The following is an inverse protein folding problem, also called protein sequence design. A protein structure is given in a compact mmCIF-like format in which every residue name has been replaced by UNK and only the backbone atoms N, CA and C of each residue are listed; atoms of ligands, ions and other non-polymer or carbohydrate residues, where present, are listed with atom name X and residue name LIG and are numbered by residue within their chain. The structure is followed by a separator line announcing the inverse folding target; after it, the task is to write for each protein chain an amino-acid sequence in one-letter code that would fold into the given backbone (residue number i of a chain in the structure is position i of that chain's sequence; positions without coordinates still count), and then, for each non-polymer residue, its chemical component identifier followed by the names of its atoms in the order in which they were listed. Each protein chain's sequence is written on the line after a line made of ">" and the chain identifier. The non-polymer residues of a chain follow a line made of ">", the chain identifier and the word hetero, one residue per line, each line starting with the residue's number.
data_IF_677822658394
#
_entry.id   IF_677822658394
#
_cell.length_a   1.000
_cell.length_b   1.000
_cell.length_c   1.000
_cell.angle_alpha   90.00
_cell.angle_beta   90.00
_cell.angle_gamma   90.00
#
_symmetry.space_group_name_H-M   'P 1'
#
loop_
_entity.id
_entity.type
_entity.pdbx_description
1 polymer ?
#
# COMPACT_ATOMS: atom_id res chain seq x y z
N UNK A 1 -45.98 -41.02 -53.43
CA UNK A 1 -46.11 -40.76 -51.75
C UNK A 1 -46.17 -41.47 -50.83
N UNK A 2 -45.09 -41.65 -49.95
CA UNK A 2 -44.92 -41.91 -48.50
C UNK A 2 -43.50 -42.39 -48.24
N UNK A 3 -43.34 -41.54 -47.37
CA UNK A 3 -41.96 -40.76 -46.66
C UNK A 3 -41.11 -42.34 -46.11
N UNK A 4 -40.10 -41.47 -45.38
CA UNK A 4 -38.97 -42.03 -44.57
C UNK A 4 -38.07 -43.03 -44.27
N UNK A 5 -37.37 -43.44 -43.92
CA UNK A 5 -36.48 -43.26 -42.60
C UNK A 5 -34.96 -43.88 -43.24
N UNK A 6 -34.16 -43.22 -42.20
CA UNK A 6 -33.30 -43.13 -41.15
C UNK A 6 -32.12 -44.57 -41.78
N UNK A 7 -30.98 -44.19 -41.34
CA UNK A 7 -29.31 -44.32 -40.89
C UNK A 7 -28.43 -45.41 -41.03
N UNK A 8 -27.21 -45.59 -40.96
CA UNK A 8 -26.21 -46.11 -40.74
C UNK A 8 -25.38 -46.97 -40.83
N UNK A 9 -24.14 -46.97 -41.56
CA UNK A 9 -23.12 -47.45 -41.23
C UNK A 9 -22.81 -48.66 -42.46
N UNK A 10 -21.53 -49.09 -42.36
CA UNK A 10 -20.18 -49.69 -42.91
C UNK A 10 -19.30 -49.05 -43.70
N UNK A 11 -18.45 -48.30 -43.44
CA UNK A 11 -17.23 -48.36 -42.39
C UNK A 11 -16.37 -49.85 -42.77
N UNK A 12 -14.98 -49.43 -42.44
CA UNK A 12 -13.86 -50.80 -42.80
C UNK A 12 -13.78 -50.96 -43.98
N UNK A 13 -12.46 -51.47 -45.15
CA UNK A 13 -12.20 -52.45 -45.38
C UNK A 13 -11.90 -52.59 -46.88
N UNK A 14 -10.93 -51.48 -47.51
CA UNK A 14 -9.76 -51.87 -48.28
C UNK A 14 -8.81 -50.88 -48.56
N UNK A 15 -8.04 -51.52 -48.02
CA UNK A 15 -6.42 -50.77 -47.61
C UNK A 15 -5.74 -51.38 -48.93
N UNK A 16 -4.64 -50.05 -49.34
CA UNK A 16 -3.46 -50.45 -49.69
C UNK A 16 -3.09 -51.64 -50.44
N UNK A 17 -2.23 -51.13 -51.68
CA UNK A 17 -1.26 -51.94 -52.62
C UNK A 17 -0.30 -51.22 -53.32
N UNK A 18 0.82 -51.17 -53.52
CA UNK A 18 1.70 -50.44 -54.16
C UNK A 18 2.09 -49.45 -54.78
N UNK A 19 2.90 -48.46 -55.09
CA UNK A 19 4.53 -49.11 -54.68
C UNK A 19 5.82 -47.94 -55.93
N UNK A 20 6.30 -47.37 -55.53
CA UNK A 20 7.35 -47.06 -55.97
C UNK A 20 7.72 -45.68 -56.54
N UNK A 21 8.57 -44.63 -56.69
CA UNK A 21 10.09 -44.78 -56.36
C UNK A 21 10.62 -43.43 -56.78
N UNK A 22 11.88 -42.78 -56.32
CA UNK A 22 13.00 -41.93 -56.91
C UNK A 22 12.70 -40.35 -57.29
N UNK A 23 13.06 -39.14 -57.54
CA UNK A 23 14.39 -38.81 -56.90
C UNK A 23 14.57 -37.11 -57.03
N UNK A 24 15.03 -37.08 -56.45
CA UNK A 24 16.12 -35.42 -56.89
C UNK A 24 15.80 -33.95 -56.82
N UNK A 25 16.07 -33.22 -55.83
CA UNK A 25 16.53 -32.15 -55.91
C UNK A 25 16.45 -30.70 -56.35
N UNK A 26 15.96 -29.96 -55.64
CA UNK A 26 16.81 -28.66 -56.00
C UNK A 26 16.96 -27.31 -54.94
N UNK A 27 17.66 -26.74 -54.78
CA UNK A 27 18.76 -26.06 -53.83
C UNK A 27 18.36 -24.64 -53.98
N UNK A 28 18.41 -24.03 -52.79
CA UNK A 28 18.98 -22.18 -52.69
C UNK A 28 17.81 -21.23 -52.43
N UNK A 29 17.91 -19.91 -51.70
CA UNK A 29 19.20 -19.64 -50.43
C UNK A 29 18.30 -18.17 -50.34
N UNK A 30 18.43 -18.26 -48.84
CA UNK A 30 18.55 -16.93 -47.96
C UNK A 30 20.28 -16.61 -48.16
N UNK A 31 20.05 -15.30 -46.67
CA UNK A 31 19.51 -13.98 -47.09
C UNK A 31 20.96 -12.85 -47.08
N UNK A 32 21.58 -12.01 -46.08
CA UNK A 32 20.64 -10.78 -45.51
C UNK A 32 21.44 -9.53 -45.77
N UNK A 33 20.15 -8.63 -45.35
CA UNK A 33 20.77 -6.92 -45.07
C UNK A 33 20.59 -6.37 -44.05
N UNK A 34 21.57 -6.28 -42.68
CA UNK A 34 21.50 -4.84 -41.75
C UNK A 34 22.46 -3.86 -42.22
N UNK A 35 21.95 -3.08 -41.89
CA UNK A 35 22.36 -1.54 -41.51
C UNK A 35 21.60 -0.45 -41.39
N UNK A 36 21.72 0.46 -39.82
CA UNK A 36 21.79 1.67 -39.32
C UNK A 36 21.46 2.73 -40.64
N UNK A 37 20.98 3.55 -39.47
CA UNK A 37 20.84 4.84 -39.80
C UNK A 37 20.02 5.94 -39.01
N UNK A 38 20.03 6.38 -38.01
CA UNK A 38 20.26 7.91 -37.46
C UNK A 38 20.93 8.90 -38.28
N UNK A 39 20.24 9.69 -39.01
CA UNK A 39 20.35 11.60 -38.29
C UNK A 39 19.29 12.57 -37.95
N UNK A 40 19.42 12.79 -36.65
CA UNK A 40 19.33 14.17 -35.68
C UNK A 40 19.33 15.03 -37.20
N UNK A 41 18.08 15.53 -37.59
CA UNK A 41 17.90 17.43 -37.08
C UNK A 41 16.51 17.56 -38.13
N UNK A 42 15.80 17.75 -37.12
CA UNK A 42 14.82 18.67 -37.47
C UNK A 42 14.28 19.77 -36.26
N UNK A 43 14.66 20.99 -36.84
CA UNK A 43 15.04 22.01 -35.79
C UNK A 43 13.09 23.30 -36.21
N UNK A 44 12.02 23.33 -35.50
CA UNK A 44 10.53 24.30 -35.42
C UNK A 44 10.85 24.71 -34.62
N UNK A 45 11.13 25.95 -34.78
CA UNK A 45 11.15 26.71 -33.34
C UNK A 45 9.76 27.02 -32.90
N UNK A 46 9.77 27.18 -31.85
CA UNK A 46 8.74 27.68 -30.84
C UNK A 46 8.80 28.76 -30.35
N UNK A 47 8.92 30.28 -30.92
CA UNK A 47 8.95 31.39 -30.14
C UNK A 47 8.05 31.85 -28.79
N UNK A 48 9.12 32.18 -27.57
CA UNK A 48 8.16 32.53 -26.71
C UNK A 48 6.91 33.73 -26.35
N UNK A 49 6.22 33.56 -25.60
CA UNK A 49 4.90 34.47 -26.12
C UNK A 49 5.69 35.45 -24.90
N UNK A 50 6.11 36.87 -24.86
CA UNK A 50 6.44 37.55 -24.49
C UNK A 50 4.94 38.40 -23.73
N UNK A 51 5.19 38.76 -22.63
CA UNK A 51 4.09 39.35 -21.94
C UNK A 51 4.74 41.23 -22.62
N UNK A 52 3.30 41.57 -22.46
CA UNK A 52 3.54 43.32 -22.31
C UNK A 52 2.79 43.82 -20.70
N UNK A 53 3.25 44.48 -20.21
CA UNK A 53 3.38 44.56 -18.65
C UNK A 53 2.45 46.10 -19.08
N UNK A 54 1.88 46.68 -18.14
CA UNK A 54 1.10 48.16 -18.04
C UNK A 54 0.23 47.75 -16.43
N UNK A 55 0.81 48.47 -15.47
CA UNK A 55 0.71 49.88 -14.51
C UNK A 55 -0.62 49.80 -14.39
N UNK A 56 -1.02 50.18 -13.28
CA UNK A 56 -1.33 50.98 -12.17
C UNK A 56 -1.70 50.68 -11.06
N UNK A 57 -0.73 51.20 -10.59
CA UNK A 57 -1.03 51.19 -8.63
C UNK A 57 -1.45 52.68 -8.25
N UNK A 58 -1.85 53.42 -7.30
CA UNK A 58 -1.17 54.12 -6.63
C UNK A 58 -0.96 53.27 -5.16
N UNK A 59 -0.30 53.66 -4.40
CA UNK A 59 0.82 53.81 -2.88
C UNK A 59 0.14 53.88 -1.39
N UNK A 60 0.97 53.73 -1.02
CA UNK A 60 0.94 53.46 0.93
C UNK A 60 0.82 54.88 1.78
N UNK A 61 -0.58 54.75 2.72
CA UNK A 61 -0.36 56.08 3.71
C UNK A 61 0.38 55.12 4.77
N UNK A 62 1.22 55.92 5.33
CA UNK A 62 2.26 56.10 6.72
C UNK A 62 1.57 56.97 7.53
N UNK A 63 0.76 56.65 8.80
CA UNK A 63 0.39 57.66 10.20
C UNK A 63 0.04 56.44 11.02
N UNK A 64 0.69 57.08 12.15
CA UNK A 64 1.32 56.57 13.72
C UNK A 64 0.17 56.58 14.58
N UNK A 65 -0.01 55.56 15.27
CA UNK A 65 -0.21 56.19 17.06
C UNK A 65 -1.17 54.78 17.68
N UNK A 66 -0.07 54.18 19.19
CA UNK A 66 -0.24 53.62 20.20
C UNK A 66 -1.48 52.61 20.08
N UNK A 67 -1.29 51.63 21.31
CA UNK A 67 -1.77 50.99 21.80
C UNK A 67 -2.35 51.33 22.99
N UNK A 68 -3.22 51.42 23.01
CA UNK A 68 -3.42 51.66 24.81
C UNK A 68 -5.09 50.89 25.06
N UNK A 69 -4.92 50.46 26.42
CA UNK A 69 -5.74 49.40 26.68
C UNK A 69 -6.96 50.09 27.45
N UNK A 70 -8.24 49.79 27.68
CA UNK A 70 -9.47 50.23 28.46
C UNK A 70 -10.78 49.19 27.94
N UNK A 71 -11.57 48.91 28.95
CA UNK A 71 -11.41 48.26 30.61
C UNK A 71 -13.01 47.83 30.86
N UNK A 72 -13.11 47.26 32.21
CA UNK A 72 -14.22 47.07 32.86
C UNK A 72 -14.53 45.20 32.72
N UNK A 73 -14.34 44.98 34.02
CA UNK A 73 -15.24 44.89 35.53
C UNK A 73 -15.00 44.33 36.08
N UNK A 74 -14.47 44.49 37.69
CA UNK A 74 -14.69 42.96 38.33
C UNK A 74 -15.56 43.42 39.56
N UNK A 75 -16.40 42.90 39.96
CA UNK A 75 -16.00 42.20 41.05
C UNK A 75 -16.26 41.05 42.12
N UNK A 76 -15.87 40.22 42.92
CA UNK A 76 -14.48 40.76 44.14
C UNK A 76 -14.77 39.05 45.00
N UNK A 77 -13.72 38.54 44.82
CA UNK A 77 -13.66 37.45 46.18
C UNK A 77 -12.26 36.81 46.87
N UNK A 78 -11.89 37.76 47.51
CA UNK A 78 -10.41 37.45 48.52
C UNK A 78 -9.49 36.53 48.43
N UNK A 79 -8.61 37.06 47.63
CA UNK A 79 -7.42 36.38 47.89
C UNK A 79 -6.35 37.01 48.57
N UNK A 80 -5.88 35.92 49.83
CA UNK A 80 -5.12 36.58 51.10
C UNK A 80 -3.66 36.87 50.21
N UNK A 81 -2.88 37.30 50.89
CA UNK A 81 -1.84 38.25 50.64
C UNK A 81 -0.61 37.22 51.10
N UNK A 82 0.01 36.81 50.23
CA UNK A 82 1.32 35.96 50.15
C UNK A 82 2.46 36.83 50.29
N UNK A 83 3.05 37.70 51.47
CA UNK A 83 3.93 38.70 50.78
C UNK A 83 5.03 37.67 50.62
N UNK A 84 5.87 38.48 49.30
CA UNK A 84 7.10 37.85 49.46
C UNK A 84 8.16 38.61 49.85
N UNK A 85 9.32 38.01 50.88
CA UNK A 85 10.33 39.21 51.22
C UNK A 85 11.16 39.17 50.62
N UNK A 86 11.60 40.86 50.57
CA UNK A 86 12.67 41.26 49.93
C UNK A 86 13.69 40.82 50.22
N UNK A 87 14.27 39.65 50.26
CA UNK A 87 15.64 39.56 50.05
C UNK A 87 16.07 37.99 49.10
N UNK A 88 15.91 38.02 47.93
CA UNK A 88 16.30 37.16 46.70
C UNK A 88 17.32 37.71 46.44
N UNK A 89 18.76 37.35 47.62
CA UNK A 89 20.28 37.32 46.87
C UNK A 89 20.44 36.19 46.82
N UNK A 90 20.98 35.55 45.52
CA UNK A 90 21.94 34.28 45.06
C UNK A 90 22.37 33.63 46.48
N UNK A 91 21.52 32.86 46.60
CA UNK A 91 22.05 31.40 47.31
C UNK A 91 23.10 30.64 47.05
N UNK A 92 24.34 31.00 47.24
CA UNK A 92 25.77 30.62 46.81
C UNK A 92 25.18 29.41 47.86
N UNK A 93 25.15 28.11 47.15
CA UNK A 93 25.35 26.78 47.86
C UNK A 93 26.55 26.54 49.07
N UNK A 94 25.99 25.88 50.26
CA UNK A 94 26.67 26.19 51.36
C UNK A 94 27.89 25.35 51.14
N UNK A 95 29.26 25.58 52.15
CA UNK A 95 29.98 24.71 51.95
C UNK A 95 29.89 22.92 52.07
N UNK A 96 28.88 22.77 52.68
CA UNK A 96 28.57 21.38 53.04
C UNK A 96 28.11 20.93 51.65
N UNK A 97 27.02 21.48 50.78
CA UNK A 97 26.26 21.24 49.50
C UNK A 97 27.60 21.06 48.49
N UNK A 98 28.70 21.92 48.62
CA UNK A 98 29.70 21.75 47.48
C UNK A 98 30.81 20.75 47.81
N UNK A 99 30.93 20.23 49.46
CA UNK A 99 31.34 19.06 49.77
C UNK A 99 30.65 17.55 49.11
N UNK A 100 29.35 17.83 49.76
CA UNK A 100 28.66 16.36 49.06
C UNK A 100 28.48 15.91 47.70
N UNK A 101 28.55 17.59 46.52
CA UNK A 101 28.47 17.39 45.11
C UNK A 101 29.95 16.79 44.98
N UNK A 102 31.18 17.89 45.65
CA UNK A 102 32.13 17.09 45.47
C UNK A 102 32.75 15.99 45.40
N UNK A 103 32.04 15.07 46.76
CA UNK A 103 32.40 13.83 46.96
C UNK A 103 31.66 12.70 46.02
N UNK A 104 30.32 13.20 45.93
CA UNK A 104 29.54 12.28 44.37
C UNK A 104 30.59 12.39 42.71
N UNK A 105 31.26 13.49 43.02
CA UNK A 105 31.81 13.57 41.53
C UNK A 105 33.06 13.07 41.84
N UNK A 106 33.74 12.63 43.12
CA UNK A 106 35.23 12.05 43.24
C UNK A 106 34.81 10.76 43.51
N UNK A 107 33.79 9.97 44.27
CA UNK A 107 33.59 8.89 44.80
C UNK A 107 34.12 7.89 43.35
N UNK A 108 34.94 7.35 43.54
CA UNK A 108 35.27 5.87 42.95
C UNK A 108 34.54 4.79 43.64
N UNK A 109 33.61 4.80 44.07
CA UNK A 109 32.61 3.80 44.03
C UNK A 109 31.91 3.30 42.77
N UNK A 110 31.85 2.20 42.17
CA UNK A 110 31.08 1.56 41.63
C UNK A 110 29.61 2.21 41.28
N UNK A 111 29.08 2.94 40.37
CA UNK A 111 27.80 3.42 40.66
C UNK A 111 27.00 2.30 40.36
N UNK A 112 26.94 1.84 40.53
CA UNK A 112 25.67 0.25 40.38
C UNK A 112 24.51 1.32 40.08
N UNK A 113 23.84 0.70 39.04
CA UNK A 113 22.79 1.58 38.46
C UNK A 113 21.80 0.94 39.24
N UNK A 114 21.68 2.01 40.41
CA UNK A 114 20.09 1.50 41.09
C UNK A 114 18.69 1.29 40.09
N UNK A 115 18.55 1.13 38.67
CA UNK A 115 17.83 0.47 37.83
C UNK A 115 18.90 -0.70 37.40
N UNK A 116 18.73 -1.91 37.12
CA UNK A 116 19.29 -2.95 36.31
C UNK A 116 18.90 -2.54 34.80
N UNK A 117 20.41 -1.82 33.96
CA UNK A 117 19.95 -2.24 32.90
C UNK A 117 19.65 -3.21 32.19
N UNK A 118 18.12 -3.18 31.87
CA UNK A 118 17.24 -4.44 31.19
C UNK A 118 18.25 -4.48 30.02
N UNK A 119 19.23 -5.37 29.88
CA UNK A 119 19.95 -5.62 29.03
C UNK A 119 19.24 -6.10 27.53
N UNK A 120 19.05 -5.18 27.02
CA UNK A 120 18.14 -5.83 25.62
C UNK A 120 18.55 -6.65 25.18
N UNK A 121 18.26 -8.07 24.86
CA UNK A 121 18.99 -8.97 24.22
C UNK A 121 18.36 -9.15 22.42
N UNK A 122 19.42 -9.71 22.10
CA UNK A 122 19.66 -9.09 20.20
C UNK A 122 18.81 -9.72 20.07
N UNK A 123 17.85 -11.17 20.24
CA UNK A 123 16.57 -11.45 20.01
C UNK A 123 14.96 -10.25 19.99
N UNK A 124 15.44 -9.71 21.21
CA UNK A 124 14.35 -8.71 21.27
C UNK A 124 14.20 -7.92 20.21
N UNK A 125 15.21 -7.48 20.04
CA UNK A 125 15.74 -6.24 18.91
C UNK A 125 15.10 -6.64 17.55
N UNK A 126 15.97 -8.08 16.89
CA UNK A 126 15.56 -8.48 15.78
C UNK A 126 13.92 -8.37 16.22
N UNK A 127 13.42 -9.06 16.84
CA UNK A 127 11.86 -9.36 16.62
C UNK A 127 11.19 -8.15 16.85
N UNK A 128 11.44 -7.14 17.14
CA UNK A 128 11.08 -5.57 16.83
C UNK A 128 10.85 -5.36 15.96
N UNK A 129 12.08 -5.49 15.04
CA UNK A 129 11.93 -4.98 13.78
C UNK A 129 11.64 -5.79 13.21
N UNK A 130 11.52 -6.74 13.40
CA UNK A 130 10.69 -7.71 12.47
C UNK A 130 9.09 -7.59 12.31
N UNK A 131 8.62 -7.61 13.60
CA UNK A 131 7.16 -6.72 13.82
C UNK A 131 6.98 -5.57 13.03
N UNK A 132 7.69 -4.70 12.84
CA UNK A 132 7.67 -3.04 12.65
C UNK A 132 7.71 -3.12 11.39
N UNK A 133 8.41 -3.91 10.65
CA UNK A 133 8.47 -4.22 8.56
C UNK A 133 7.61 -5.50 8.47
N UNK A 134 7.00 -6.45 9.50
CA UNK A 134 5.93 -7.14 8.62
C UNK A 134 4.62 -6.79 8.47
N UNK A 135 4.38 -5.82 9.78
CA UNK A 135 3.01 -5.11 9.92
C UNK A 135 2.40 -4.11 8.36
N UNK A 136 3.22 -3.34 7.81
CA UNK A 136 2.78 -2.79 6.67
C UNK A 136 1.84 -3.72 5.19
N UNK A 137 3.10 -4.99 5.48
CA UNK A 137 2.93 -6.56 4.39
C UNK A 137 1.23 -7.05 5.12
N UNK A 138 1.04 -7.09 6.07
CA UNK A 138 0.27 -7.69 6.83
C UNK A 138 -1.04 -6.61 6.54
N UNK A 139 -1.00 -5.42 6.57
CA UNK A 139 -2.27 -4.50 6.61
C UNK A 139 -2.11 -4.84 5.18
N UNK A 140 -1.89 -4.61 3.91
CA UNK A 140 -1.82 -4.34 2.79
C UNK A 140 -2.41 -5.67 2.17
N UNK A 141 -1.84 -6.79 2.79
CA UNK A 141 -2.71 -8.16 2.31
C UNK A 141 -4.02 -8.26 2.32
N UNK A 142 -4.63 -7.72 3.85
CA UNK A 142 -5.49 -7.67 4.25
C UNK A 142 -6.96 -7.05 3.50
N UNK A 143 -6.30 -5.37 2.96
CA UNK A 143 -6.67 -4.38 2.32
C UNK A 143 -6.83 -5.07 0.72
N UNK A 144 -5.67 -5.87 0.39
CA UNK A 144 -5.74 -5.95 -1.05
C UNK A 144 -6.73 -7.73 -1.04
N UNK A 145 -6.98 -8.03 0.07
CA UNK A 145 -7.78 -8.72 0.23
C UNK A 145 -9.33 -8.76 0.16
N UNK A 146 -9.55 -7.63 0.76
CA UNK A 146 -10.99 -6.66 0.85
C UNK A 146 -11.62 -5.90 -0.52
N UNK A 147 -10.45 -5.68 -0.72
CA UNK A 147 -11.00 -4.77 -2.44
C UNK A 147 -10.94 -6.12 -3.48
N UNK A 148 -10.12 -7.37 -3.60
CA UNK A 148 -10.47 -8.38 -4.50
C UNK A 148 -11.07 -9.66 -3.55
N UNK A 149 -12.57 -8.74 -3.52
CA UNK A 149 -13.59 -10.11 -3.05
C UNK A 149 -14.90 -9.44 -3.77
N UNK A 150 -16.01 -10.63 -3.93
CA UNK A 150 -17.07 -10.61 -4.56
C UNK A 150 -18.11 -9.37 -4.45
N UNK A 151 -17.96 -9.02 -2.91
CA UNK A 151 -18.89 -8.32 -2.31
C UNK A 151 -18.60 -6.83 -2.45
N UNK A 152 -17.00 -6.49 -2.66
CA UNK A 152 -16.55 -4.69 -2.99
C UNK A 152 -16.71 -4.55 -4.49
N UNK A 153 -16.59 -6.03 -5.25
CA UNK A 153 -16.93 -5.54 -6.68
C UNK A 153 -18.57 -5.70 -7.01
N UNK A 154 -19.28 -5.87 -6.28
CA UNK A 154 -20.86 -6.04 -6.48
C UNK A 154 -20.92 -4.67 -5.47
N UNK A 155 -20.54 -3.89 -4.59
CA UNK A 155 -20.83 -3.04 -3.99
C UNK A 155 -20.59 -1.65 -4.93
N UNK A 156 -19.49 -1.27 -5.76
CA UNK A 156 -18.91 -0.86 -6.52
C UNK A 156 -19.56 -0.97 -8.23
N UNK A 157 -20.28 -1.97 -8.69
CA UNK A 157 -20.67 -1.47 -9.94
C UNK A 157 -22.50 -1.02 -9.49
N UNK A 158 -22.97 -1.13 -8.15
CA UNK A 158 -23.96 -0.88 -8.35
C UNK A 158 -24.23 -0.10 -7.42
N UNK A 159 -23.26 1.01 -6.77
CA UNK A 159 -23.34 2.46 -6.42
C UNK A 159 -23.72 3.54 -7.24
N UNK A 160 -24.14 4.16 -6.59
CA UNK A 160 -24.44 5.36 -7.41
C UNK A 160 -23.28 6.22 -7.90
N UNK A 161 -23.33 6.38 -9.69
CA UNK A 161 -22.35 7.53 -9.90
C UNK A 161 -21.98 6.68 -10.73
N UNK A 162 -21.25 5.12 -10.01
CA UNK A 162 -20.42 4.54 -10.96
C UNK A 162 -20.56 4.51 -12.97
N UNK A 163 -19.36 4.67 -13.50
CA UNK A 163 -19.49 5.16 -14.89
C UNK A 163 -20.16 3.73 -15.51
N UNK A 164 -21.05 3.91 -16.44
CA UNK A 164 -21.52 2.85 -17.66
C UNK A 164 -20.25 2.45 -18.72
N UNK A 165 -20.24 1.23 -19.22
CA UNK A 165 -19.23 0.37 -20.17
C UNK A 165 -20.13 1.17 -21.13
N UNK A 166 -19.08 2.09 -22.01
CA UNK A 166 -19.17 3.00 -23.24
C UNK A 166 -19.59 1.42 -25.07
N UNK A 167 -19.30 -0.10 -24.46
CA UNK A 167 -18.94 -0.85 -25.12
C UNK A 167 -19.74 -1.92 -25.69
N UNK A 168 -20.98 -1.65 -24.18
CA UNK A 168 -22.29 -2.46 -24.52
C UNK A 168 -22.50 -3.04 -23.01
N UNK A 169 -21.29 -3.73 -22.40
CA UNK A 169 -21.17 -4.28 -21.16
C UNK A 169 -21.79 -3.53 -20.36
N UNK A 170 -23.57 -4.25 -19.94
CA UNK A 170 -24.36 -3.94 -18.55
C UNK A 170 -23.89 -3.94 -17.09
N UNK A 171 -24.01 -3.75 -15.83
CA UNK A 171 -23.48 -3.90 -15.01
C UNK A 171 -23.63 -4.87 -14.51
N UNK A 172 -24.54 -6.11 -14.78
CA UNK A 172 -24.82 -7.63 -14.57
C UNK A 172 -23.48 -7.81 -15.40
N UNK A 173 -23.53 -7.76 -16.62
CA UNK A 173 -22.17 -8.33 -17.10
C UNK A 173 -20.99 -8.23 -16.40
N UNK A 174 -20.91 -7.05 -15.49
CA UNK A 174 -19.53 -6.53 -15.49
C UNK A 174 -19.24 -7.12 -13.84
N UNK A 175 -20.44 -7.34 -13.05
CA UNK A 175 -20.09 -7.81 -12.16
C UNK A 175 -19.97 -9.42 -12.22
N UNK A 176 -20.62 -10.35 -13.12
CA UNK A 176 -20.46 -11.78 -13.83
C UNK A 176 -19.15 -12.08 -14.21
N UNK A 177 -18.59 -11.22 -15.21
CA UNK A 177 -17.27 -11.47 -15.66
C UNK A 177 -16.25 -10.80 -15.16
N UNK A 178 -16.45 -10.10 -14.06
CA UNK A 178 -15.84 -9.38 -13.33
C UNK A 178 -15.51 -10.21 -12.01
N UNK A 179 -16.22 -10.86 -11.61
CA UNK A 179 -16.38 -12.12 -10.46
C UNK A 179 -15.13 -13.40 -10.97
N UNK A 180 -15.58 -13.67 -11.87
CA UNK A 180 -14.46 -14.47 -12.79
C UNK A 180 -12.82 -14.25 -12.14
N UNK A 181 -12.63 -12.67 -12.94
CA UNK A 181 -11.12 -11.99 -12.30
C UNK A 181 -10.93 -12.65 -10.95
N UNK A 182 -12.04 -11.76 -9.99
CA UNK A 182 -11.42 -11.62 -8.84
C UNK A 182 -10.93 -13.23 -8.18
N UNK A 183 -12.11 -14.17 -8.72
CA UNK A 183 -12.20 -15.55 -8.55
C UNK A 183 -10.49 -16.37 -8.14
N UNK A 184 -10.81 -15.90 -9.71
CA UNK A 184 -8.88 -16.20 -10.42
C UNK A 184 -7.63 -16.04 -9.18
N UNK A 185 -7.89 -14.83 -8.84
CA UNK A 185 -6.72 -14.19 -8.06
C UNK A 185 -6.63 -15.09 -6.54
N UNK A 186 -7.78 -15.45 -6.07
CA UNK A 186 -7.75 -16.37 -4.68
C UNK A 186 -7.76 -17.87 -4.99
N UNK A 187 -8.08 -18.39 -6.58
CA UNK A 187 -7.63 -20.21 -6.67
C UNK A 187 -6.24 -20.16 -6.85
N UNK A 188 -6.09 -21.68 -7.15
CA UNK A 188 -5.11 -21.92 -7.37
C UNK A 188 -4.68 -22.85 -9.01
N UNK A 189 -5.57 -22.02 -9.87
CA UNK A 189 -5.87 -22.57 -11.51
C UNK A 189 -4.83 -21.53 -11.84
N UNK A 190 -4.57 -21.89 -13.04
CA UNK A 190 -3.33 -21.50 -14.09
C UNK A 190 -4.67 -20.48 -14.85
N UNK A 191 -3.92 -19.57 -15.67
CA UNK A 191 -4.59 -18.94 -16.61
C UNK A 191 -5.53 -19.45 -17.21
N UNK A 192 -5.94 -20.89 -17.91
CA UNK A 192 -6.46 -21.52 -18.65
C UNK A 192 -8.15 -21.28 -17.81
N UNK A 193 -8.32 -20.91 -16.61
CA UNK A 193 -9.29 -20.83 -16.00
C UNK A 193 -10.00 -19.29 -16.50
N UNK A 194 -9.55 -18.09 -16.69
CA UNK A 194 -9.90 -17.22 -17.20
C UNK A 194 -10.06 -17.23 -18.83
N UNK A 195 -9.16 -17.72 -19.74
CA UNK A 195 -9.37 -18.46 -21.33
C UNK A 195 -10.85 -19.32 -21.06
N UNK A 196 -11.12 -19.92 -20.56
CA UNK A 196 -12.43 -20.90 -20.37
C UNK A 196 -13.42 -20.10 -20.20
N UNK A 197 -13.36 -18.32 -20.21
CA UNK A 197 -14.35 -17.72 -20.08
C UNK A 197 -14.96 -16.83 -21.33
N UNK A 198 -15.94 -17.47 -21.77
CA UNK A 198 -16.80 -17.43 -22.81
C UNK A 198 -17.93 -16.29 -22.63
N UNK A 199 -18.12 -15.66 -23.97
CA UNK A 199 -19.14 -14.75 -23.96
C UNK A 199 -20.81 -15.94 -24.65
N UNK A 200 -22.03 -15.19 -24.64
CA UNK A 200 -22.88 -15.80 -25.31
C UNK A 200 -23.02 -15.84 -26.90
N UNK A 201 -21.94 -15.28 -27.19
CA UNK A 201 -21.79 -15.35 -28.80
C UNK A 201 -20.69 -16.61 -29.32
N UNK A 202 -20.14 -17.12 -28.36
CA UNK A 202 -18.88 -18.20 -28.43
C UNK A 202 -17.40 -17.62 -28.41
N UNK A 203 -17.57 -16.44 -28.31
CA UNK A 203 -16.09 -16.06 -28.42
C UNK A 203 -15.54 -15.62 -27.00
N UNK A 204 -14.35 -15.76 -26.49
CA UNK A 204 -13.79 -15.84 -25.70
C UNK A 204 -13.78 -14.05 -25.02
N UNK A 205 -14.16 -13.89 -23.44
CA UNK A 205 -14.13 -12.49 -23.45
C UNK A 205 -12.19 -11.88 -23.22
N UNK A 206 -11.68 -12.89 -22.20
CA UNK A 206 -10.08 -12.12 -22.72
C UNK A 206 -8.82 -12.75 -24.02
N UNK A 207 -8.66 -11.74 -23.95
CA UNK A 207 -7.27 -11.73 -25.00
C UNK A 207 -6.23 -12.46 -24.79
N UNK A 208 -5.47 -12.76 -25.21
CA UNK A 208 -4.03 -13.37 -24.84
C UNK A 208 -3.61 -13.00 -23.80
N UNK A 209 -3.47 -11.42 -24.23
CA UNK A 209 -2.09 -10.33 -23.35
C UNK A 209 -2.87 -9.93 -21.90
N UNK A 210 -4.36 -10.25 -22.10
CA UNK A 210 -4.89 -10.23 -20.84
C UNK A 210 -4.66 -10.92 -19.99
N UNK A 211 -4.99 -12.48 -20.45
CA UNK A 211 -4.16 -13.17 -19.62
C UNK A 211 -3.24 -13.27 -19.28
N UNK A 212 -2.02 -13.02 -20.28
CA UNK A 212 -0.81 -12.99 -19.48
C UNK A 212 -0.54 -11.96 -18.56
N UNK A 213 -1.35 -11.10 -18.29
CA UNK A 213 -1.28 -9.60 -17.45
C UNK A 213 -1.95 -9.94 -16.28
N UNK A 214 -2.97 -10.86 -16.52
CA UNK A 214 -4.07 -10.99 -15.02
C UNK A 214 -2.88 -12.38 -14.30
N UNK A 215 -2.37 -13.50 -14.83
CA UNK A 215 -0.84 -14.43 -14.32
C UNK A 215 -0.29 -13.45 -13.83
N UNK A 216 0.61 -12.33 -14.21
CA UNK A 216 1.06 -11.64 -13.43
C UNK A 216 1.06 -11.33 -11.99
N UNK A 217 -0.51 -10.61 -12.08
CA UNK A 217 -1.28 -9.50 -11.33
C UNK A 217 -1.40 -11.00 -10.03
N UNK A 218 -1.56 -12.23 -10.27
CA UNK A 218 -1.84 -13.50 -9.57
C UNK A 218 -0.42 -13.52 -9.08
N UNK A 219 0.61 -13.50 -9.81
CA UNK A 219 1.94 -14.04 -8.98
C UNK A 219 2.44 -12.80 -7.62
N UNK A 220 1.93 -11.44 -8.46
CA UNK A 220 1.97 -10.60 -7.46
C UNK A 220 1.62 -10.56 -5.95
N UNK A 221 -0.11 -10.91 -6.33
CA UNK A 221 -0.74 -10.75 -5.23
C UNK A 221 -0.57 -11.87 -4.09
N UNK A 222 -0.34 -13.21 -5.10
CA UNK A 222 0.17 -14.57 -4.46
C UNK A 222 1.98 -14.07 -3.34
N UNK A 223 2.56 -13.30 -3.85
CA UNK A 223 3.87 -12.97 -3.37
C UNK A 223 3.39 -11.89 -2.13
N UNK A 224 2.71 -11.17 -2.22
CA UNK A 224 2.54 -10.30 -1.09
C UNK A 224 1.70 -11.26 -0.44
N UNK A 225 1.22 -12.48 -0.30
CA UNK A 225 0.08 -13.06 0.77
C UNK A 225 1.57 -13.56 1.29
N UNK A 226 1.91 -14.50 0.83
CA UNK A 226 3.42 -15.48 0.99
C UNK A 226 4.50 -14.16 2.29
N UNK A 227 4.41 -12.90 1.97
CA UNK A 227 5.40 -12.10 2.90
C UNK A 227 4.78 -11.84 3.54
N UNK A 228 3.22 -11.44 3.73
CA UNK A 228 2.46 -11.56 4.85
C UNK A 228 2.31 -12.64 5.65
N UNK A 229 2.21 -13.31 5.06
CA UNK A 229 1.73 -15.17 6.11
C UNK A 229 3.56 -15.66 6.64
N UNK A 230 4.62 -15.02 6.02
CA UNK A 230 5.84 -15.42 6.91
C UNK A 230 6.06 -13.87 7.91
N UNK A 231 5.58 -13.22 7.73
CA UNK A 231 5.37 -11.51 8.67
C UNK A 231 4.70 -11.96 9.61
N UNK A 232 3.65 -12.45 9.24
CA UNK A 232 2.61 -12.60 10.22
C UNK A 232 3.12 -13.98 11.72
N UNK A 233 3.52 -14.95 10.91
CA UNK A 233 3.92 -16.08 11.64
C UNK A 233 4.95 -16.09 12.49
N UNK A 234 6.40 -15.12 12.18
CA UNK A 234 7.18 -14.40 12.87
C UNK A 234 6.87 -13.41 13.73
N UNK A 235 5.88 -12.33 13.59
CA UNK A 235 5.51 -11.75 14.34
C UNK A 235 4.47 -12.51 15.64
N UNK A 236 4.21 -13.27 15.22
CA UNK A 236 3.48 -14.31 16.68
C UNK A 236 4.57 -15.11 17.71
N UNK A 237 5.51 -15.77 16.68
CA UNK A 237 6.70 -16.33 17.18
C UNK A 237 7.15 -15.27 18.26
N UNK A 238 8.30 -14.14 17.80
CA UNK A 238 8.71 -13.01 18.23
C UNK A 238 7.36 -12.72 19.44
N UNK A 239 6.18 -12.75 19.21
CA UNK A 239 5.23 -12.33 20.27
C UNK A 239 5.50 -12.77 21.69
N UNK A 240 5.31 -13.83 21.10
CA UNK A 240 5.41 -15.18 22.15
C UNK A 240 6.68 -15.26 23.26
N UNK A 241 7.56 -15.10 22.44
CA UNK A 241 9.22 -15.04 23.08
C UNK A 241 8.59 -14.23 24.19
N UNK A 242 8.65 -12.22 23.06
CA UNK A 242 8.82 -11.66 24.00
C UNK A 242 7.62 -11.37 25.28
N UNK A 243 6.48 -12.28 25.40
CA UNK A 243 5.70 -12.47 26.33
C UNK A 243 6.18 -12.60 27.45
N UNK A 244 7.57 -12.87 27.80
CA UNK A 244 8.17 -14.11 28.74
C UNK A 244 8.43 -12.42 30.10
N UNK A 245 8.49 -13.09 31.60
CA UNK A 245 8.55 -12.37 32.38
C UNK A 245 9.13 -10.94 32.35
N UNK A 246 10.62 -11.13 31.79
CA UNK A 246 11.43 -9.97 31.18
C UNK A 246 11.39 -9.69 29.54
N UNK A 247 10.39 -9.91 29.20
CA UNK A 247 10.34 -9.76 27.76
C UNK A 247 10.41 -7.80 27.05
N UNK A 248 10.43 -7.45 25.91
CA UNK A 248 10.66 -6.20 25.76
C UNK A 248 8.88 -6.01 25.38
N UNK A 249 8.20 -7.03 25.17
CA UNK A 249 6.84 -6.77 24.48
C UNK A 249 7.02 -6.68 23.04
N UNK A 250 5.28 -6.73 22.76
CA UNK A 250 5.32 -6.04 21.31
C UNK A 250 5.23 -5.26 20.62
N UNK A 251 4.96 -4.18 22.03
CA UNK A 251 4.03 -3.01 21.87
C UNK A 251 4.91 -2.01 21.02
N UNK A 252 6.26 -2.07 21.16
CA UNK A 252 7.35 -1.15 20.53
C UNK A 252 7.26 -1.52 18.74
N UNK A 253 7.10 -2.88 18.62
CA UNK A 253 7.12 -3.16 17.46
C UNK A 253 5.80 -2.61 16.62
N UNK A 254 4.66 -2.94 17.66
CA UNK A 254 3.26 -2.72 16.39
C UNK A 254 2.86 -1.34 16.44
N UNK A 255 3.74 -0.36 17.56
CA UNK A 255 3.59 1.00 16.98
C UNK A 255 4.21 1.49 16.19
N UNK A 256 5.73 1.10 16.10
CA UNK A 256 6.26 1.55 14.68
C UNK A 256 5.76 1.08 13.25
N UNK A 257 5.44 0.15 13.62
CA UNK A 257 4.91 -0.73 12.39
C UNK A 257 3.72 -0.29 11.80
N UNK A 258 2.66 0.40 12.54
CA UNK A 258 1.43 1.20 12.91
C UNK A 258 1.84 2.69 12.23
N UNK A 259 2.75 3.55 12.52
CA UNK A 259 3.52 4.64 12.26
C UNK A 259 3.95 4.43 11.01
N UNK A 260 4.55 3.60 10.74
CA UNK A 260 5.61 3.49 9.40
C UNK A 260 4.29 3.62 7.98
N UNK A 261 3.49 2.34 8.45
CA UNK A 261 2.33 1.96 7.79
C UNK A 261 1.57 3.61 7.50
N UNK A 262 0.99 4.46 8.06
CA UNK A 262 0.24 5.18 8.26
C UNK A 262 1.14 6.24 6.78
N UNK A 263 2.33 6.38 7.39
CA UNK A 263 3.19 7.43 6.63
C UNK A 263 2.99 7.06 4.78
N UNK A 264 3.67 5.70 4.81
CA UNK A 264 3.46 4.81 3.73
C UNK A 264 2.06 5.57 2.92
N UNK A 265 1.15 5.35 3.41
CA UNK A 265 0.37 5.05 2.83
C UNK A 265 -0.19 6.44 2.46
N UNK A 266 -0.07 7.35 3.41
CA UNK A 266 -0.49 9.18 2.90
C UNK A 266 1.02 9.23 2.11
N UNK A 267 1.92 8.79 2.10
CA UNK A 267 2.68 9.29 0.77
C UNK A 267 2.00 8.44 -0.60
N UNK A 268 1.47 7.87 -0.37
CA UNK A 268 1.06 7.00 -1.95
C UNK A 268 -0.18 7.42 -2.42
N UNK A 269 -0.74 7.88 -1.14
CA UNK A 269 -2.26 8.86 -1.68
C UNK A 269 -1.52 10.13 -1.54
N UNK A 270 -1.26 10.58 -1.81
CA UNK A 270 -0.44 12.22 -1.72
C UNK A 270 0.17 11.89 -3.33
N UNK A 271 0.62 11.10 -3.81
CA UNK A 271 1.58 10.91 -5.03
C UNK A 271 0.32 10.64 -6.03
N UNK A 272 -1.08 9.78 -5.85
CA UNK A 272 -2.18 9.14 -6.40
C UNK A 272 -2.91 10.85 -6.58
N UNK A 273 -3.17 11.53 -5.48
CA UNK A 273 -3.69 12.60 -5.67
C UNK A 273 -3.55 13.95 -6.35
N UNK A 274 -1.86 14.01 -6.74
CA UNK A 274 -1.29 14.57 -7.52
C UNK A 274 -1.53 14.72 -9.33
N UNK A 275 -1.32 13.31 -9.44
CA UNK A 275 -1.47 12.68 -10.63
C UNK A 275 -1.16 11.27 -10.96
N UNK A 276 -3.27 10.72 -11.00
CA UNK A 276 -3.42 9.36 -10.73
C UNK A 276 -2.74 8.68 -12.38
N UNK A 277 -2.78 9.18 -13.26
CA UNK A 277 -2.38 8.51 -14.74
C UNK A 277 -0.45 7.97 -14.04
N UNK A 278 0.13 8.94 -13.64
CA UNK A 278 1.19 8.98 -13.42
C UNK A 278 1.88 8.58 -12.63
N UNK A 279 1.04 8.12 -11.47
CA UNK A 279 1.15 7.05 -10.38
C UNK A 279 0.66 5.67 -10.91
N UNK A 280 -0.45 5.11 -11.46
CA UNK A 280 -1.05 4.08 -12.03
C UNK A 280 0.36 3.26 -12.62
N UNK A 281 0.63 4.37 -13.60
CA UNK A 281 2.07 3.84 -14.31
C UNK A 281 3.00 3.59 -13.60
N UNK A 282 3.16 4.78 -13.43
CA UNK A 282 4.71 4.24 -12.04
C UNK A 282 4.50 3.22 -11.28
N UNK A 283 3.42 2.59 -10.38
CA UNK A 283 2.98 1.39 -10.07
C UNK A 283 3.31 0.31 -10.82
N UNK A 284 2.84 0.31 -12.36
CA UNK A 284 2.76 -0.64 -13.03
C UNK A 284 4.25 -0.94 -13.83
N UNK A 285 4.96 0.13 -14.10
CA UNK A 285 6.21 -0.08 -14.35
C UNK A 285 7.45 -1.11 -13.53
N UNK A 286 7.25 -0.75 -11.87
CA UNK A 286 8.06 -1.08 -10.97
C UNK A 286 7.89 -3.08 -11.36
N UNK A 287 6.53 -3.13 -11.04
CA UNK A 287 5.96 -4.67 -11.01
C UNK A 287 6.08 -5.59 -12.48
N UNK A 288 6.00 -4.86 -13.58
CA UNK A 288 5.42 -5.07 -15.12
C UNK A 288 6.31 -5.04 -15.94
N UNK A 289 6.72 -5.74 -16.69
CA UNK A 289 7.55 -5.29 -17.96
C UNK A 289 6.77 -4.55 -18.85
N UNK A 290 7.15 -3.33 -19.66
CA UNK A 290 6.71 -2.37 -20.38
C UNK A 290 5.47 -3.02 -21.27
N UNK A 291 4.89 -2.95 -21.90
CA UNK A 291 3.65 -3.29 -22.85
C UNK A 291 2.63 -4.42 -22.78
N UNK A 292 3.17 -5.08 -21.24
CA UNK A 292 2.58 -6.14 -20.98
C UNK A 292 1.13 -6.17 -19.96
N UNK A 293 0.65 -4.76 -19.43
CA UNK A 293 -0.49 -4.20 -18.90
C UNK A 293 -1.14 -2.92 -19.83
N UNK A 294 -0.89 -2.21 -20.83
CA UNK A 294 -1.16 -1.37 -21.55
C UNK A 294 -2.15 -2.14 -22.65
N UNK A 295 -3.73 -1.75 -22.35
CA UNK A 295 -4.95 -2.32 -23.67
C UNK A 295 -5.58 -1.01 -23.78
N UNK A 296 -6.28 -1.09 -24.96
CA UNK A 296 -6.78 -0.91 -25.52
C UNK A 296 -7.97 -0.22 -24.84
N UNK A 297 -8.93 0.70 -25.01
CA UNK A 297 -10.58 1.11 -24.02
C UNK A 297 -11.25 -0.14 -24.50
N UNK A 298 -11.19 -0.47 -25.63
CA UNK A 298 -12.46 -1.41 -25.80
C UNK A 298 -12.46 -2.80 -25.70
N UNK A 299 -10.63 -3.12 -25.10
CA UNK A 299 -10.70 -4.28 -24.75
C UNK A 299 -11.02 -4.98 -22.93
N UNK A 300 -11.27 -6.30 -22.85
CA UNK A 300 -12.75 -6.74 -22.17
C UNK A 300 -12.06 -5.88 -20.60
N UNK A 301 -10.93 -6.16 -20.12
CA UNK A 301 -10.05 -6.27 -18.65
C UNK A 301 -10.31 -4.48 -18.48
N UNK A 302 -9.83 -3.85 -19.20
CA UNK A 302 -10.20 -1.92 -18.87
C UNK A 302 -11.36 -1.68 -18.76
N UNK A 303 -12.09 -2.56 -19.52
CA UNK A 303 -13.41 -2.46 -19.84
C UNK A 303 -14.49 -2.67 -18.48
N UNK A 304 -13.78 -3.53 -17.98
CA UNK A 304 -14.30 -4.35 -16.67
C UNK A 304 -13.88 -3.55 -15.24
N UNK A 305 -12.53 -3.20 -15.27
CA UNK A 305 -12.08 -2.76 -14.03
C UNK A 305 -11.53 -1.13 -14.58
N UNK A 306 -12.15 -0.39 -15.00
CA UNK A 306 -11.91 1.20 -15.39
C UNK A 306 -11.16 1.97 -14.29
N UNK A 307 -10.51 2.84 -14.75
CA UNK A 307 -10.00 3.97 -13.79
C UNK A 307 -10.77 3.72 -12.37
N UNK A 308 -11.91 4.91 -12.81
CA UNK A 308 -12.86 4.95 -11.62
C UNK A 308 -12.70 3.76 -10.69
N UNK A 309 -12.81 2.56 -10.55
CA UNK A 309 -12.69 0.87 -10.30
C UNK A 309 -11.60 1.35 -8.94
N UNK A 310 -10.52 1.48 -9.94
CA UNK A 310 -8.66 1.73 -9.54
C UNK A 310 -9.06 2.78 -7.78
N UNK A 311 -9.59 3.91 -8.54
CA UNK A 311 -9.46 4.66 -7.78
C UNK A 311 -10.51 4.64 -6.08
N UNK A 312 -11.41 3.88 -6.79
CA UNK A 312 -12.46 3.99 -5.36
C UNK A 312 -11.56 2.44 -4.35
N UNK A 313 -11.12 1.35 -5.42
CA UNK A 313 -10.66 0.70 -4.66
C UNK A 313 -9.26 0.95 -4.00
N UNK A 314 -8.63 2.04 -4.18
CA UNK A 314 -7.73 2.87 -3.46
C UNK A 314 -8.06 3.50 -2.16
N UNK A 315 -8.70 4.18 -2.58
CA UNK A 315 -10.08 5.43 -1.38
C UNK A 315 -10.28 3.86 -0.19
N UNK A 316 -11.31 3.17 -0.97
CA UNK A 316 -11.64 1.93 0.19
C UNK A 316 -10.30 1.19 1.04
N UNK A 317 -10.03 0.27 0.20
CA UNK A 317 -8.37 0.05 0.55
C UNK A 317 -7.71 0.76 1.20
N UNK A 318 -7.21 1.74 0.60
CA UNK A 318 -6.38 2.89 1.74
C UNK A 318 -6.79 3.08 2.93
N UNK A 319 -8.37 3.42 3.07
CA UNK A 319 -8.69 3.65 4.19
C UNK A 319 -9.35 2.70 5.39
N UNK A 320 -9.29 1.31 4.34
CA UNK A 320 -9.07 0.04 5.82
C UNK A 320 -7.78 -0.29 6.12
N UNK A 321 -6.72 0.28 5.18
CA UNK A 321 -5.29 0.02 5.93
C UNK A 321 -5.00 0.81 6.65
N UNK A 322 -4.94 2.31 6.63
CA UNK A 322 -5.40 3.21 7.79
C UNK A 322 -6.00 2.90 8.91
N UNK A 323 -7.16 2.56 8.81
CA UNK A 323 -8.21 2.22 10.08
C UNK A 323 -7.18 1.18 10.71
N UNK A 324 -6.82 0.06 10.19
CA UNK A 324 -6.29 -1.05 11.02
C UNK A 324 -4.90 -0.79 11.53
N UNK A 325 -4.38 0.09 10.80
CA UNK A 325 -2.93 0.80 11.33
C UNK A 325 -3.50 1.11 12.80
N UNK A 326 -4.05 2.62 12.44
CA UNK A 326 -4.80 3.35 13.99
C UNK A 326 -5.23 2.58 15.15
N UNK A 327 -5.66 1.42 14.64
CA UNK A 327 -6.73 0.18 15.63
C UNK A 327 -4.91 -0.56 16.07
N UNK A 328 -4.26 -0.71 15.35
CA UNK A 328 -2.85 -1.49 16.34
C UNK A 328 -2.14 -0.68 16.61
N UNK A 329 -2.12 0.63 16.20
CA UNK A 329 -1.60 1.68 17.20
C UNK A 329 -1.76 2.03 18.83
N UNK A 330 -3.72 2.06 18.84
CA UNK A 330 -4.17 2.07 19.77
C UNK A 330 -3.98 0.60 20.88
N UNK A 331 -4.18 -0.16 20.22
CA UNK A 331 -3.64 -2.05 20.80
C UNK A 331 -2.37 -1.87 21.32
N UNK A 332 -1.69 -1.02 20.93
CA UNK A 332 -0.01 -1.25 21.19
C UNK A 332 0.22 -0.80 22.79
N UNK A 333 -1.08 0.58 23.07
CA UNK A 333 -1.01 0.91 24.25
C UNK A 333 -2.04 0.72 25.85
N UNK A 334 -2.88 -0.76 24.80
CA UNK A 334 -3.89 -1.49 26.07
C UNK A 334 -2.62 -2.62 26.37
N UNK A 335 -2.65 -2.47 28.26
CA UNK A 335 -1.87 -3.53 28.65
C UNK A 335 -0.49 -3.03 29.36
N UNK A 336 -0.09 -1.48 28.57
CA UNK A 336 0.69 -0.81 28.98
C UNK A 336 1.03 -0.24 30.94
N UNK A 337 -0.73 0.30 30.54
CA UNK A 337 -1.11 0.02 31.48
C UNK A 337 -1.13 -0.89 33.00
N UNK A 338 -1.48 -1.75 32.95
CA UNK A 338 -1.29 -3.33 33.18
C UNK A 338 0.13 -3.47 33.78
N UNK A 339 0.90 -3.83 32.85
CA UNK A 339 2.36 -3.61 33.10
C UNK A 339 2.76 -2.88 34.03
N UNK A 340 2.82 -1.61 33.53
CA UNK A 340 3.07 -0.14 34.82
C UNK A 340 2.36 -0.55 36.52
N UNK A 341 1.21 -0.66 36.06
CA UNK A 341 0.06 -1.11 37.81
C UNK A 341 1.06 -2.20 38.35
N UNK A 342 1.37 -3.47 38.01
CA UNK A 342 1.62 -4.85 38.03
C UNK A 342 3.27 -4.07 38.49
N UNK A 343 3.90 -3.62 37.85
CA UNK A 343 5.38 -3.25 38.37
C UNK A 343 5.35 -2.06 39.89
N UNK A 344 4.77 -1.16 39.35
CA UNK A 344 4.18 -0.54 40.65
C UNK A 344 3.76 -1.52 41.95
N UNK A 345 3.02 -1.66 41.96
CA UNK A 345 2.39 -3.35 43.09
C UNK A 345 3.65 -4.10 43.44
N UNK A 346 4.50 -4.52 42.80
CA UNK A 346 5.41 -5.28 43.16
C UNK A 346 6.87 -4.25 43.28
N UNK A 347 7.06 -2.68 43.39
CA UNK A 347 7.76 -2.23 44.50
C UNK A 347 7.38 -1.34 45.66
N UNK A 348 6.17 -1.35 45.80
CA UNK A 348 5.12 -1.03 46.88
C UNK A 348 5.08 -2.67 48.01
N UNK A 349 5.14 -3.88 47.52
CA UNK A 349 5.19 -5.07 48.08
C UNK A 349 6.50 -5.12 48.66
#
# INVERSE_FOLDING_TARGET
>A
MAGDKKNETEDLLSRRMSSGSSSAAEKQSEPPLEAANDPSTDTEAFDPIREPIAKDEPKPSTGPVRVAPAHSSNPAETARTREVPANARTAVMSEADWAAVTHAATSTEPHDPEVPERRRSVLDIIGTIWITLATPFILLALAVRFVASGLFLKFEYFRPGFPADQFGFSAADREHYGTYVIDYLANLDSRRYLADVIMPNGEPIFISDELNHMADVKGLISLLYLIALIGLTGAVLFGLYMSRRHGMGIHVGLRLGAIISVVVMAAAAVLAFLGWGTFFRGFHKIFFSDGTWEFYSDDSLIRLFPPQFWVDSGIAGGGLFVLLAIVLFWLSFAGHKKRRALKKARREA
#
